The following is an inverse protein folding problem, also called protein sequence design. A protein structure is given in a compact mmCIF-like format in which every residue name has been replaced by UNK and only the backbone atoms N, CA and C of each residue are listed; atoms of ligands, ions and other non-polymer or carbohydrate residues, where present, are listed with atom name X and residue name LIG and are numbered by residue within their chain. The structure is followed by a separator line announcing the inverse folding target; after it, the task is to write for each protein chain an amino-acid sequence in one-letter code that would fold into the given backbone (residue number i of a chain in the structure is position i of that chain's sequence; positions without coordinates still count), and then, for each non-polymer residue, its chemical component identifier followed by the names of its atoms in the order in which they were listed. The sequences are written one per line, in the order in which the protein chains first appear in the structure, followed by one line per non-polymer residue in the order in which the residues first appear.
data_IF_676707861170
#
_entry.id   IF_676707861170
#
_cell.length_a   1.000
_cell.length_b   1.000
_cell.length_c   1.000
_cell.angle_alpha   90.00
_cell.angle_beta   90.00
_cell.angle_gamma   90.00
#
_symmetry.space_group_name_H-M   'P 1'
#
loop_
_entity.id
_entity.type
_entity.pdbx_description
1 polymer ?
#
# COMPACT_ATOMS: atom_id res chain seq x y z
N UNK A 1 13.44 -19.03 -23.43
CA UNK A 1 12.50 -17.96 -23.19
C UNK A 1 13.46 -16.71 -23.50
N UNK A 2 12.66 -15.82 -24.00
CA UNK A 2 13.48 -14.57 -24.20
C UNK A 2 13.43 -13.40 -23.17
N UNK A 3 14.47 -12.63 -23.45
CA UNK A 3 14.87 -11.92 -22.10
C UNK A 3 15.14 -10.45 -22.73
N UNK A 4 14.63 -9.45 -22.12
CA UNK A 4 14.42 -8.21 -22.91
C UNK A 4 16.37 -8.12 -22.50
N UNK A 5 17.13 -6.48 -22.95
CA UNK A 5 17.84 -5.89 -22.50
C UNK A 5 17.85 -5.60 -21.02
N UNK A 6 19.05 -5.95 -20.31
CA UNK A 6 19.17 -5.50 -18.79
C UNK A 6 19.86 -3.76 -18.70
N UNK A 7 18.84 -3.03 -18.44
CA UNK A 7 19.66 -1.78 -18.50
C UNK A 7 19.69 -1.08 -16.76
N UNK A 8 20.96 -0.37 -16.62
CA UNK A 8 21.38 0.22 -15.45
C UNK A 8 20.16 1.71 -15.49
N UNK A 9 20.75 1.92 -14.18
CA UNK A 9 19.43 3.31 -13.76
C UNK A 9 19.60 4.34 -14.71
N UNK A 10 20.56 5.11 -16.03
CA UNK A 10 20.71 5.75 -16.38
C UNK A 10 19.92 5.42 -18.35
N UNK A 11 19.80 3.89 -17.54
CA UNK A 11 18.73 3.69 -19.31
C UNK A 11 19.84 3.09 -20.37
N UNK A 12 21.09 2.87 -19.75
CA UNK A 12 22.21 2.28 -20.40
C UNK A 12 22.15 0.67 -20.60
N UNK A 13 22.88 0.13 -21.73
CA UNK A 13 22.54 -1.17 -21.88
C UNK A 13 23.68 -1.63 -21.58
N UNK A 14 23.42 -2.58 -20.24
CA UNK A 14 24.78 -3.28 -19.52
C UNK A 14 24.22 -5.03 -20.24
N UNK A 15 23.37 -5.86 -20.43
CA UNK A 15 23.42 -6.72 -21.12
C UNK A 15 22.63 -6.79 -22.02
N UNK A 16 22.73 -7.01 -23.94
CA UNK A 16 21.93 -7.65 -24.44
C UNK A 16 20.43 -8.08 -24.64
N UNK A 17 19.21 -7.86 -25.16
CA UNK A 17 18.58 -9.07 -25.34
C UNK A 17 18.84 -10.55 -25.78
N UNK A 18 18.58 -11.41 -25.25
CA UNK A 18 18.56 -13.16 -25.45
C UNK A 18 18.14 -13.91 -25.39
N UNK A 19 18.48 -14.88 -25.97
CA UNK A 19 17.38 -16.24 -26.01
C UNK A 19 18.09 -17.26 -25.08
N UNK A 20 17.49 -17.78 -23.74
CA UNK A 20 17.93 -19.05 -23.35
C UNK A 20 17.60 -20.21 -23.59
N UNK A 21 18.56 -21.36 -23.83
CA UNK A 21 17.36 -22.63 -23.99
C UNK A 21 17.48 -23.28 -22.78
N UNK A 22 16.44 -23.84 -22.20
CA UNK A 22 16.26 -24.71 -21.07
C UNK A 22 15.99 -25.91 -21.15
N UNK A 23 15.93 -27.04 -20.48
CA UNK A 23 15.57 -27.96 -20.06
C UNK A 23 14.25 -27.86 -19.21
N UNK A 24 14.18 -27.24 -18.14
CA UNK A 24 12.98 -26.83 -17.60
C UNK A 24 13.34 -25.67 -16.99
N UNK A 25 12.03 -25.06 -16.72
CA UNK A 25 11.87 -23.91 -16.56
C UNK A 25 10.85 -23.15 -15.68
N UNK A 26 10.97 -22.94 -14.30
CA UNK A 26 10.08 -22.45 -13.63
C UNK A 26 10.06 -20.45 -13.25
N UNK A 27 8.72 -20.26 -13.58
CA UNK A 27 8.32 -18.83 -13.44
C UNK A 27 7.87 -18.84 -12.51
N UNK A 28 8.78 -17.88 -11.55
CA UNK A 28 8.16 -17.36 -10.22
C UNK A 28 8.33 -15.83 -10.10
N UNK A 29 8.34 -14.89 -10.78
CA UNK A 29 8.45 -13.57 -10.91
C UNK A 29 7.24 -12.35 -10.48
N UNK A 30 6.01 -13.74 -9.87
CA UNK A 30 5.32 -12.99 -9.12
C UNK A 30 4.33 -11.53 -9.77
N UNK A 31 3.69 -10.86 -8.76
CA UNK A 31 2.89 -10.11 -9.58
C UNK A 31 2.78 -8.80 -8.85
N UNK A 32 2.47 -7.38 -9.69
CA UNK A 32 2.46 -5.95 -9.20
C UNK A 32 1.20 -5.74 -9.24
N UNK A 33 0.26 -4.81 -8.18
CA UNK A 33 -0.95 -4.19 -8.09
C UNK A 33 -1.50 -3.72 -9.70
N UNK A 34 -2.82 -4.54 -9.67
CA UNK A 34 -3.03 -4.01 -11.09
C UNK A 34 -4.30 -2.82 -10.57
N UNK A 35 -4.18 -1.67 -11.50
CA UNK A 35 -5.09 -0.68 -11.24
C UNK A 35 -6.60 -0.30 -11.92
N UNK A 36 -6.62 -1.38 -13.05
CA UNK A 36 -7.37 -2.02 -14.08
C UNK A 36 -7.63 -0.55 -14.41
N UNK A 37 -6.64 0.19 -14.74
CA UNK A 37 -6.47 1.65 -15.85
C UNK A 37 -7.56 2.88 -15.17
N UNK A 38 -7.56 2.53 -14.21
CA UNK A 38 -8.69 3.41 -13.36
C UNK A 38 -7.78 4.73 -13.32
N UNK A 39 -8.21 5.83 -13.93
CA UNK A 39 -8.08 7.21 -14.42
C UNK A 39 -7.34 7.79 -12.70
N UNK A 40 -6.10 8.02 -12.60
CA UNK A 40 -5.77 8.72 -11.39
C UNK A 40 -5.08 7.79 -10.53
N UNK A 41 -5.11 6.97 -10.75
CA UNK A 41 -5.31 5.71 -9.41
C UNK A 41 -3.52 5.25 -9.47
N UNK A 42 -2.75 5.29 -11.04
CA UNK A 42 -1.44 5.11 -11.39
C UNK A 42 -0.35 6.19 -10.32
N UNK A 43 -1.54 7.38 -10.36
CA UNK A 43 -0.59 8.52 -9.97
C UNK A 43 -1.11 9.49 -8.87
N UNK A 44 -1.69 8.98 -8.20
CA UNK A 44 -2.29 9.00 -6.58
C UNK A 44 -2.30 8.08 -6.09
N UNK A 45 -2.52 7.09 -5.92
CA UNK A 45 -2.43 5.95 -5.33
C UNK A 45 -1.07 5.40 -4.74
N UNK A 46 -1.05 5.16 -3.58
CA UNK A 46 0.20 4.21 -3.02
C UNK A 46 0.02 2.60 -3.17
N UNK A 47 0.58 1.68 -3.86
CA UNK A 47 1.10 0.38 -3.99
C UNK A 47 1.25 -0.15 -3.01
N UNK A 48 1.40 -1.70 -2.74
CA UNK A 48 2.20 -1.92 -1.52
C UNK A 48 2.66 -3.27 -1.99
N UNK A 49 3.21 -3.21 -2.87
CA UNK A 49 3.63 -4.88 -3.16
C UNK A 49 5.31 -5.35 -3.07
N UNK A 50 5.81 -4.04 -2.68
CA UNK A 50 7.15 -4.27 -2.32
C UNK A 50 7.43 -3.28 -0.84
N UNK A 51 8.59 -3.60 -0.34
CA UNK A 51 9.04 -2.88 0.64
C UNK A 51 9.40 -1.62 0.60
N UNK A 52 9.91 -1.29 -0.34
CA UNK A 52 10.33 0.46 -1.01
C UNK A 52 9.03 0.93 -0.68
N UNK A 53 7.66 0.69 -1.19
CA UNK A 53 6.73 0.98 -1.32
C UNK A 53 5.88 1.17 0.00
N UNK A 54 6.06 -0.22 0.85
CA UNK A 54 5.48 0.19 1.99
C UNK A 54 6.24 1.27 2.92
N UNK A 55 7.16 1.26 3.18
CA UNK A 55 8.27 2.60 3.34
C UNK A 55 8.07 3.58 2.71
N UNK A 56 7.19 3.95 2.31
CA UNK A 56 7.16 5.08 1.43
C UNK A 56 5.80 5.57 2.56
N UNK A 57 4.85 4.44 1.93
CA UNK A 57 3.91 4.68 2.70
C UNK A 57 3.60 4.90 4.51
N UNK A 58 4.40 4.35 4.89
CA UNK A 58 4.79 4.31 6.28
C UNK A 58 5.49 5.95 6.87
N UNK A 59 6.34 6.20 5.91
CA UNK A 59 7.20 7.53 5.90
C UNK A 59 6.26 8.89 5.56
N UNK A 60 5.39 8.60 4.74
CA UNK A 60 4.08 9.55 4.39
C UNK A 60 3.03 9.91 5.62
N UNK A 61 2.72 8.75 6.29
CA UNK A 61 1.61 8.27 7.49
C UNK A 61 2.54 9.06 9.10
N UNK A 62 3.66 8.98 9.02
CA UNK A 62 4.42 9.63 10.00
C UNK A 62 4.29 11.39 9.98
N UNK A 63 4.61 11.69 8.69
CA UNK A 63 4.67 12.77 8.21
C UNK A 63 3.53 13.68 8.87
N UNK A 64 2.46 12.99 8.27
CA UNK A 64 1.07 13.66 8.41
C UNK A 64 0.68 13.76 10.37
N UNK A 65 1.10 12.25 10.93
CA UNK A 65 1.01 12.75 12.11
C UNK A 65 1.73 13.83 12.83
N UNK A 66 3.29 14.00 12.15
CA UNK A 66 4.25 14.82 12.89
C UNK A 66 3.52 16.66 12.57
N UNK A 67 2.81 16.44 11.39
CA UNK A 67 2.58 17.87 10.79
C UNK A 67 1.23 18.12 12.06
N UNK A 68 0.08 17.39 12.06
CA UNK A 68 -0.76 17.30 12.78
C UNK A 68 -0.44 17.43 14.47
N UNK A 69 0.60 17.22 14.56
CA UNK A 69 0.58 17.15 16.49
C UNK A 69 1.59 18.56 16.53
N UNK A 70 2.14 19.31 15.22
CA UNK A 70 2.76 20.43 15.38
C UNK A 70 2.20 21.41 15.41
N UNK A 71 0.28 21.64 14.69
CA UNK A 71 -0.67 22.38 14.89
C UNK A 71 -0.01 23.05 13.47
N UNK A 72 0.43 22.88 12.48
CA UNK A 72 0.58 23.30 11.52
C UNK A 72 -0.15 23.18 10.57
N UNK A 73 -2.06 22.39 10.81
CA UNK A 73 -2.58 22.66 9.82
C UNK A 73 -3.89 23.08 10.37
N UNK A 74 -4.91 23.74 9.64
CA UNK A 74 -5.58 25.10 9.98
C UNK A 74 -7.08 24.51 10.77
N UNK A 75 -6.75 23.10 11.07
CA UNK A 75 -8.69 22.58 11.47
C UNK A 75 -8.11 21.23 12.34
N UNK A 76 -9.03 21.04 13.21
CA UNK A 76 -8.97 19.67 13.77
C UNK A 76 -9.01 18.40 12.97
N UNK A 77 -7.45 17.95 13.18
CA UNK A 77 -6.55 17.32 12.41
C UNK A 77 -7.10 15.98 11.42
N UNK A 78 -8.65 15.57 11.22
CA UNK A 78 -8.96 13.98 10.85
C UNK A 78 -7.74 13.54 9.71
N UNK A 79 -6.32 12.55 9.89
CA UNK A 79 -6.00 11.36 9.29
C UNK A 79 -6.69 10.58 8.55
N UNK A 80 -6.97 10.91 7.57
CA UNK A 80 -7.84 9.99 6.38
C UNK A 80 -6.88 9.14 5.63
N UNK A 81 -7.38 7.84 5.39
CA UNK A 81 -6.63 6.88 5.18
C UNK A 81 -7.78 6.03 4.41
N UNK A 82 -7.80 6.06 2.40
CA UNK A 82 -8.96 5.23 2.05
C UNK A 82 -7.86 4.18 1.08
N UNK A 83 -8.42 2.62 1.55
CA UNK A 83 -7.74 1.78 1.14
C UNK A 83 -8.73 1.13 -0.07
N UNK A 84 -8.61 0.89 -0.99
CA UNK A 84 -8.95 0.48 -2.37
C UNK A 84 -8.32 -1.51 -2.16
N UNK A 85 -9.78 -2.06 -2.62
CA UNK A 85 -9.45 -3.71 -1.70
C UNK A 85 -10.03 -3.96 -0.36
N UNK A 86 -10.90 -4.33 -0.23
CA UNK A 86 -11.27 -5.06 0.95
C UNK A 86 -11.10 -6.63 0.78
N UNK A 87 -10.00 -7.29 0.62
CA UNK A 87 -9.16 -8.77 0.94
C UNK A 87 -8.44 -8.91 1.84
N UNK A 88 -7.16 -9.86 1.93
CA UNK A 88 -6.94 -9.74 3.11
C UNK A 88 -6.07 -8.88 3.43
N UNK A 89 -5.40 -8.60 2.56
CA UNK A 89 -4.40 -7.33 2.40
C UNK A 89 -5.09 -6.20 2.77
N UNK A 90 -5.73 -5.88 2.44
CA UNK A 90 -6.64 -4.59 2.54
C UNK A 90 -7.20 -4.27 4.06
N UNK A 91 -7.76 -5.11 4.25
CA UNK A 91 -8.42 -5.76 5.93
C UNK A 91 -7.14 -5.63 7.06
N UNK A 92 -6.70 -6.51 6.95
CA UNK A 92 -5.13 -6.39 7.67
C UNK A 92 -4.27 -5.29 7.91
N UNK A 93 -4.26 -4.18 6.58
CA UNK A 93 -3.90 -3.16 7.10
C UNK A 93 -4.49 -2.02 7.59
N UNK A 94 -5.46 -2.28 7.40
CA UNK A 94 -7.09 -1.04 8.20
C UNK A 94 -6.78 -1.53 9.31
N UNK A 95 -6.01 -2.78 10.22
CA UNK A 95 -6.54 -3.35 11.44
C UNK A 95 -5.38 -2.76 12.05
N UNK A 96 -4.11 -3.22 11.17
CA UNK A 96 -2.72 -2.36 12.01
C UNK A 96 -2.67 -1.10 11.45
N UNK A 97 -3.59 -0.48 11.05
CA UNK A 97 -3.27 1.08 10.85
C UNK A 97 -4.83 1.85 12.13
N UNK A 98 -5.31 0.97 12.39
CA UNK A 98 -5.95 1.08 13.74
C UNK A 98 -5.29 0.95 14.98
N UNK A 99 -3.98 0.26 15.01
CA UNK A 99 -3.56 -0.55 16.24
C UNK A 99 -2.84 0.44 16.03
N UNK A 100 -1.97 0.93 15.10
CA UNK A 100 -0.57 2.00 14.99
C UNK A 100 -0.90 2.91 15.60
N UNK A 101 -2.10 3.52 15.35
CA UNK A 101 -2.58 4.88 15.98
C UNK A 101 -2.61 4.79 17.11
N UNK A 102 -3.31 3.54 18.03
CA UNK A 102 -3.29 3.90 20.10
C UNK A 102 -1.61 3.69 20.06
N UNK A 103 -0.93 3.07 19.53
CA UNK A 103 0.75 2.93 19.37
C UNK A 103 1.50 4.38 19.39
N UNK A 104 1.31 4.86 18.34
CA UNK A 104 1.32 6.79 18.37
C UNK A 104 0.82 7.25 19.17
N UNK A 105 -0.47 7.47 19.96
CA UNK A 105 -0.81 7.86 20.45
C UNK A 105 -0.17 8.14 22.33
N UNK A 106 0.47 6.83 22.36
CA UNK A 106 1.13 6.42 23.64
C UNK A 106 2.34 6.87 23.88
N UNK A 107 3.31 6.81 22.62
CA UNK A 107 4.37 7.19 22.00
C UNK A 107 4.78 9.37 22.47
N UNK A 108 3.69 9.43 23.00
CA UNK A 108 3.72 11.66 23.17
C UNK A 108 2.99 12.13 21.84
N UNK A 109 2.39 11.32 20.65
CA UNK A 109 2.05 11.66 19.84
C UNK A 109 0.75 12.76 20.11
N UNK A 110 -0.01 12.85 21.75
CA UNK A 110 -0.87 12.96 22.28
C UNK A 110 -2.26 13.78 21.49
N UNK A 111 -1.49 15.03 21.44
CA UNK A 111 -2.06 16.11 20.29
C UNK A 111 -3.30 15.60 19.08
N UNK A 112 -2.82 14.06 18.78
CA UNK A 112 -3.42 13.62 18.18
C UNK A 112 -4.17 12.36 19.08
N UNK A 113 -5.43 12.01 18.68
CA UNK A 113 -5.75 11.17 19.27
C UNK A 113 -6.15 10.06 18.90
N UNK A 114 -5.98 8.29 18.86
CA UNK A 114 -6.37 7.51 17.82
C UNK A 114 -7.91 7.72 17.40
N UNK A 115 -8.62 8.40 17.79
CA UNK A 115 -9.78 8.50 17.16
C UNK A 115 -9.70 9.66 16.21
N UNK A 116 -8.85 10.31 15.65
CA UNK A 116 -8.54 11.64 14.57
C UNK A 116 -7.93 10.49 13.42
N UNK A 117 -7.80 9.43 13.63
CA UNK A 117 -7.34 8.18 12.18
C UNK A 117 -8.51 7.98 11.78
N UNK A 118 -9.28 8.11 10.69
CA UNK A 118 -10.69 7.70 9.88
C UNK A 118 -9.89 6.61 8.51
N UNK A 119 -10.61 5.74 8.84
CA UNK A 119 -9.55 4.42 7.63
C UNK A 119 -11.22 4.11 6.88
N UNK A 120 -11.23 4.23 5.78
CA UNK A 120 -12.11 3.99 4.46
C UNK A 120 -11.49 2.96 3.71
N UNK A 121 -12.31 1.63 4.01
CA UNK A 121 -12.20 0.55 2.93
C UNK A 121 -13.08 0.10 1.99
N UNK A 122 -12.34 0.73 0.71
CA UNK A 122 -13.38 0.34 -0.14
C UNK A 122 -13.37 -1.13 -1.00
N UNK A 123 -14.37 -1.39 -1.17
CA UNK A 123 -14.55 -2.85 -2.20
C UNK A 123 -15.65 -2.91 -3.06
N UNK A 124 -15.37 -3.74 -4.48
CA UNK A 124 -15.97 -3.37 -5.56
C UNK A 124 -16.85 -4.58 -5.42
N UNK A 125 -17.10 -6.19 -4.58
CA UNK A 125 -17.55 -6.51 -4.41
C UNK A 125 -18.83 -6.44 -3.25
N UNK A 126 -19.60 -7.18 -3.00
CA UNK A 126 -20.47 -7.09 -2.05
C UNK A 126 -20.42 -7.40 -0.29
N UNK A 127 -19.11 -8.19 -0.28
CA UNK A 127 -18.80 -8.44 1.18
C UNK A 127 -17.03 -8.76 1.18
N UNK A 128 -16.82 -8.16 2.68
CA UNK A 128 -15.23 -7.85 2.91
C UNK A 128 -14.63 -9.31 2.84
N UNK A 129 -13.22 -9.49 2.78
CA UNK A 129 -12.76 -10.83 2.82
C UNK A 129 -13.45 -12.18 1.87
N UNK A 130 -13.71 -11.70 0.93
CA UNK A 130 -14.34 -12.61 -0.23
C UNK A 130 -13.90 -13.90 -0.42
N UNK A 131 -12.69 -14.37 0.12
CA UNK A 131 -12.10 -15.70 -0.10
C UNK A 131 -12.03 -16.16 1.22
N UNK A 132 -12.85 -15.85 2.34
CA UNK A 132 -13.29 -16.67 3.64
C UNK A 132 -14.66 -16.88 3.58
N UNK A 133 -15.18 -17.61 4.57
CA UNK A 133 -16.78 -18.13 4.90
C UNK A 133 -17.44 -17.12 5.15
N UNK A 134 -18.83 -16.63 4.54
CA UNK A 134 -19.85 -15.76 4.41
C UNK A 134 -19.96 -15.27 6.06
N UNK A 135 -20.00 -16.24 6.88
CA UNK A 135 -19.71 -16.09 8.63
C UNK A 135 -18.85 -14.81 9.00
N UNK A 136 -17.75 -15.04 8.24
CA UNK A 136 -16.57 -13.84 8.54
C UNK A 136 -16.46 -12.39 7.54
N UNK A 137 -16.77 -12.42 6.45
CA UNK A 137 -17.28 -11.39 5.44
C UNK A 137 -18.56 -10.61 5.38
N UNK A 138 -19.24 -11.52 6.09
CA UNK A 138 -20.26 -11.20 6.19
C UNK A 138 -21.09 -9.93 6.79
#
# INVERSE_FOLDING_TARGET
IHLAATLDETGAELVPARSLGYDSLVIAVGSTTNDFGTTGAAEHCLFLDSRKQAERFHQQLLNHYLRAHAGQADSAQEITVAIVGAGATGVELAAELHNAAHELAAYGLGQIKPENLRITVIEAGPRVLPALPERIGA
#
